data_IF_201523266427
#
_entry.id   IF_201523266427
#
_cell.length_a   1.000
_cell.length_b   1.000
_cell.length_c   1.000
_cell.angle_alpha   90.00
_cell.angle_beta   90.00
_cell.angle_gamma   90.00
#
_symmetry.space_group_name_H-M   'P 1'
#
loop_
_entity.id
_entity.type
_entity.pdbx_description
1 polymer ?
#
# COMPACT_ATOMS: atom_id res chain seq x y z
N UNK A 1 -66.75 -17.50 24.05
CA UNK A 1 -66.01 -17.01 23.15
C UNK A 1 -65.18 -16.56 23.87
N UNK A 2 -63.24 -16.38 24.42
CA UNK A 2 -62.90 -16.69 23.38
C UNK A 2 -61.53 -17.62 24.24
N UNK A 3 -61.18 -18.21 23.33
CA UNK A 3 -59.60 -19.24 23.56
C UNK A 3 -59.08 -18.16 24.46
N UNK A 4 -57.89 -18.49 25.26
CA UNK A 4 -56.76 -17.74 25.72
C UNK A 4 -55.59 -19.19 25.23
N UNK A 5 -54.64 -19.03 24.46
CA UNK A 5 -53.47 -20.03 23.96
C UNK A 5 -52.20 -19.12 24.25
N UNK A 6 -51.05 -19.67 24.80
CA UNK A 6 -49.95 -18.62 24.75
C UNK A 6 -49.03 -18.67 23.73
N UNK A 7 -48.70 -17.39 23.68
CA UNK A 7 -47.39 -17.14 22.36
C UNK A 7 -46.18 -17.76 22.66
N UNK A 8 -45.75 -18.10 22.02
CA UNK A 8 -44.20 -18.84 22.17
C UNK A 8 -43.28 -17.93 21.96
N UNK A 9 -41.83 -18.26 22.06
CA UNK A 9 -40.44 -17.27 22.21
C UNK A 9 -40.00 -17.34 20.79
N UNK A 10 -40.37 -16.12 20.41
CA UNK A 10 -39.93 -15.50 19.32
C UNK A 10 -38.26 -14.87 19.92
N UNK A 11 -37.63 -15.54 20.52
CA UNK A 11 -35.78 -14.86 20.56
C UNK A 11 -34.89 -15.88 19.65
N UNK A 12 -33.87 -14.87 19.25
CA UNK A 12 -32.66 -15.21 18.46
C UNK A 12 -33.10 -16.20 17.14
N UNK A 13 -32.37 -14.82 16.31
CA UNK A 13 -31.55 -14.96 14.87
C UNK A 13 -31.46 -14.00 14.23
N UNK A 14 -30.83 -13.06 15.03
CA UNK A 14 -30.05 -11.68 14.37
C UNK A 14 -28.79 -11.32 14.57
N UNK A 15 -27.58 -12.38 15.20
CA UNK A 15 -26.31 -11.85 15.55
C UNK A 15 -25.26 -12.49 14.45
N UNK A 16 -25.66 -13.62 13.54
CA UNK A 16 -24.56 -14.38 12.62
C UNK A 16 -24.50 -13.28 11.62
N UNK A 17 -25.27 -12.43 11.13
CA UNK A 17 -24.94 -11.61 10.08
C UNK A 17 -24.15 -10.90 9.84
N UNK A 18 -24.16 -9.67 11.02
CA UNK A 18 -23.19 -8.75 11.07
C UNK A 18 -21.20 -9.34 11.82
N UNK A 19 -21.26 -10.61 12.15
CA UNK A 19 -20.17 -11.55 11.99
C UNK A 19 -19.40 -11.70 10.45
N UNK A 20 -20.69 -12.30 10.07
CA UNK A 20 -20.02 -12.75 8.12
C UNK A 20 -19.34 -11.77 7.38
N UNK A 21 -20.32 -10.37 7.74
CA UNK A 21 -19.71 -9.40 6.69
C UNK A 21 -18.51 -8.71 7.68
N UNK A 22 -18.21 -8.85 9.00
CA UNK A 22 -16.64 -8.62 9.25
C UNK A 22 -15.53 -9.53 9.17
N UNK A 23 -16.31 -10.77 8.76
CA UNK A 23 -14.70 -11.53 8.90
C UNK A 23 -14.82 -11.44 7.04
N UNK A 24 -15.32 -11.55 6.07
CA UNK A 24 -15.30 -11.48 4.90
C UNK A 24 -14.54 -10.60 4.65
N UNK A 25 -14.95 -9.12 5.44
CA UNK A 25 -13.91 -7.73 4.84
C UNK A 25 -12.17 -7.86 5.47
N UNK A 26 -12.65 -8.84 6.81
CA UNK A 26 -11.11 -8.86 7.48
C UNK A 26 -9.90 -10.37 6.39
N UNK A 27 -11.31 -11.01 6.24
CA UNK A 27 -10.18 -12.11 5.66
C UNK A 27 -9.44 -11.63 4.00
N UNK A 28 -10.38 -10.96 3.55
CA UNK A 28 -9.21 -10.01 2.49
C UNK A 28 -8.07 -9.04 2.49
N UNK A 29 -8.49 -8.35 3.71
CA UNK A 29 -7.11 -7.36 4.08
C UNK A 29 -5.81 -7.91 5.17
N UNK A 30 -6.51 -9.17 5.73
CA UNK A 30 -5.48 -9.69 6.68
C UNK A 30 -5.05 -10.84 6.44
N UNK A 31 -4.37 -11.03 5.30
CA UNK A 31 -3.74 -12.03 4.41
C UNK A 31 -2.53 -11.35 5.08
N UNK A 32 -1.47 -11.43 5.74
CA UNK A 32 -0.28 -10.97 6.04
C UNK A 32 0.62 -10.32 5.25
N UNK A 33 1.38 -9.79 4.96
CA UNK A 33 2.56 -8.99 3.92
C UNK A 33 2.72 -10.00 2.64
N UNK A 34 2.10 -9.72 1.43
CA UNK A 34 2.25 -10.79 0.13
C UNK A 34 3.79 -11.78 0.02
N UNK A 35 4.72 -11.34 1.20
CA UNK A 35 5.87 -12.13 1.25
C UNK A 35 6.38 -11.91 2.59
N UNK A 36 6.82 -13.25 3.28
CA UNK A 36 7.26 -13.31 4.52
C UNK A 36 8.15 -11.95 4.79
N UNK A 37 8.75 -12.08 6.03
CA UNK A 37 9.96 -11.23 5.94
C UNK A 37 11.40 -11.76 5.57
N UNK A 38 11.69 -13.35 5.37
CA UNK A 38 12.27 -13.85 4.98
C UNK A 38 12.60 -13.70 3.33
N UNK A 39 11.85 -13.76 2.86
CA UNK A 39 11.56 -13.54 1.45
C UNK A 39 11.71 -11.55 1.14
N UNK A 40 10.70 -11.43 1.65
CA UNK A 40 11.47 -9.23 1.30
C UNK A 40 12.59 -8.58 1.58
N UNK A 41 13.48 -9.73 2.80
CA UNK A 41 14.73 -9.57 2.77
C UNK A 41 15.92 -9.81 1.14
N UNK A 42 14.87 -10.69 0.96
CA UNK A 42 15.83 -11.03 -0.31
C UNK A 42 15.53 -10.51 -1.66
N UNK A 43 14.60 -9.44 -1.74
CA UNK A 43 14.37 -8.53 -2.91
C UNK A 43 15.00 -7.04 -2.22
N UNK A 44 15.30 -7.20 -0.76
CA UNK A 44 15.44 -5.72 0.09
C UNK A 44 14.12 -4.98 -0.12
N UNK A 45 12.90 -5.79 -0.16
CA UNK A 45 11.50 -4.37 0.56
C UNK A 45 11.01 -4.48 1.89
N UNK A 46 10.39 -3.54 2.12
CA UNK A 46 9.89 -3.53 3.50
C UNK A 46 7.85 -3.22 3.23
N UNK A 47 7.09 -4.59 2.94
CA UNK A 47 5.95 -4.26 3.32
C UNK A 47 5.23 -3.98 3.90
N UNK A 48 4.30 -3.05 3.99
CA UNK A 48 3.42 -3.16 5.29
C UNK A 48 1.97 -4.28 5.20
N UNK A 49 2.16 -4.52 6.74
CA UNK A 49 1.20 -5.45 7.08
C UNK A 49 -0.42 -4.92 6.40
N UNK A 50 -0.88 -3.50 6.46
CA UNK A 50 -1.95 -3.23 5.69
C UNK A 50 -1.27 -2.09 4.61
N UNK A 51 -1.82 -2.45 3.69
CA UNK A 51 -1.56 -0.83 2.57
C UNK A 51 -2.56 0.00 2.73
N UNK A 52 -2.10 1.43 1.94
CA UNK A 52 -2.58 2.44 2.71
C UNK A 52 -3.30 2.92 1.44
N UNK A 53 -4.75 3.29 1.42
CA UNK A 53 -5.12 4.57 0.17
C UNK A 53 -4.21 5.62 -0.11
N UNK A 54 -3.85 5.78 -1.34
CA UNK A 54 -3.25 7.08 -1.91
C UNK A 54 -4.31 7.63 -2.63
N UNK A 55 -5.30 8.50 -2.36
CA UNK A 55 -6.03 8.82 -3.01
C UNK A 55 -6.03 8.79 -4.41
N UNK A 56 -4.65 10.04 -4.73
CA UNK A 56 -4.57 9.83 -5.92
C UNK A 56 -3.79 9.39 -6.70
N UNK A 57 -3.34 8.34 -6.87
CA UNK A 57 -2.53 7.42 -7.55
C UNK A 57 -3.16 5.87 -7.67
N UNK A 58 -4.55 5.79 -7.72
CA UNK A 58 -5.41 4.77 -7.98
C UNK A 58 -5.31 4.70 -9.78
N UNK A 59 -5.11 5.63 -10.41
CA UNK A 59 -5.21 5.69 -11.88
C UNK A 59 -4.16 5.90 -12.77
N UNK A 60 -2.90 5.18 -12.01
CA UNK A 60 -1.53 5.35 -13.04
C UNK A 60 -0.92 3.70 -13.34
N UNK A 61 -1.10 2.95 -13.06
CA UNK A 61 -1.11 1.69 -13.26
C UNK A 61 -1.96 0.42 -12.70
N UNK A 62 -3.02 0.65 -13.26
CA UNK A 62 -3.95 -0.26 -12.49
C UNK A 62 -3.87 -1.78 -13.35
N UNK A 63 -3.72 -2.67 -12.10
CA UNK A 63 -3.61 -4.17 -12.27
C UNK A 63 -2.15 -4.34 -12.30
N UNK A 64 -0.59 -3.53 -11.54
CA UNK A 64 -0.03 -4.07 -11.51
C UNK A 64 1.09 -3.55 -10.35
N UNK A 65 2.22 -3.76 -10.10
CA UNK A 65 3.06 -3.19 -8.79
C UNK A 65 4.07 -2.37 -9.60
N UNK A 66 3.67 -1.43 -9.15
CA UNK A 66 5.01 -0.14 -9.37
C UNK A 66 5.43 0.65 -8.41
N UNK A 67 6.72 1.48 -8.66
CA UNK A 67 7.60 1.93 -7.66
C UNK A 67 7.60 3.30 -8.02
N UNK A 68 7.37 3.95 -6.75
CA UNK A 68 7.21 5.77 -6.94
C UNK A 68 7.98 6.58 -6.18
N UNK A 69 9.16 7.33 -6.37
CA UNK A 69 9.83 8.53 -4.98
C UNK A 69 9.60 9.63 -5.21
N UNK A 70 9.11 10.58 -3.82
CA UNK A 70 8.93 12.21 -4.02
C UNK A 70 10.26 12.43 -4.40
N UNK A 71 10.15 13.10 -4.77
CA UNK A 71 11.40 14.31 -5.06
C UNK A 71 11.50 16.01 -3.67
N UNK A 72 12.10 15.51 -3.49
CA UNK A 72 12.42 16.58 -2.22
C UNK A 72 11.82 18.02 -2.62
N UNK A 73 11.26 18.60 -1.87
CA UNK A 73 10.81 20.08 -2.08
C UNK A 73 12.24 20.83 -2.23
N UNK A 74 13.08 20.67 -2.02
CA UNK A 74 14.85 21.82 -1.72
C UNK A 74 15.31 20.04 -2.91
N UNK A 75 15.03 20.37 -3.85
CA UNK A 75 16.38 19.40 -4.59
C UNK A 75 17.11 20.04 -5.48
N UNK A 76 18.44 20.22 -5.68
CA UNK A 76 19.94 20.69 -5.93
C UNK A 76 20.09 19.92 -7.07
N UNK A 77 21.40 20.13 -7.82
CA UNK A 77 21.86 19.33 -8.42
C UNK A 77 22.17 17.38 -8.58
N UNK A 78 23.09 17.69 -7.28
CA UNK A 78 23.07 16.10 -6.99
C UNK A 78 21.55 15.09 -6.89
N UNK A 79 20.69 16.26 -6.23
CA UNK A 79 19.54 15.73 -6.61
C UNK A 79 18.72 15.56 -7.14
N UNK A 80 18.49 16.21 -8.06
CA UNK A 80 18.35 16.01 -9.89
C UNK A 80 18.91 15.16 -10.32
N UNK A 81 20.23 14.85 -10.05
CA UNK A 81 20.57 13.85 -10.92
C UNK A 81 20.41 12.25 -10.32
N UNK A 82 20.22 12.42 -8.91
CA UNK A 82 19.75 11.16 -8.16
C UNK A 82 18.09 10.51 -9.02
N UNK A 83 17.26 11.92 -9.15
CA UNK A 83 15.58 11.84 -9.44
C UNK A 83 15.69 11.44 -11.28
N UNK A 84 17.11 12.10 -12.25
CA UNK A 84 16.91 11.49 -13.18
C UNK A 84 17.50 10.11 -13.08
N UNK A 85 18.37 9.56 -12.40
CA UNK A 85 18.88 8.27 -12.30
C UNK A 85 17.92 7.22 -11.72
N UNK A 86 17.04 7.55 -10.91
CA UNK A 86 16.00 6.97 -10.33
C UNK A 86 14.87 6.66 -11.78
N UNK A 87 14.44 8.06 -12.43
CA UNK A 87 13.46 7.51 -13.61
C UNK A 87 14.34 6.71 -14.94
N UNK A 88 15.38 6.43 -14.97
CA UNK A 88 16.02 6.10 -16.43
C UNK A 88 15.79 4.16 -15.56
N UNK A 89 15.72 4.08 -13.97
CA UNK A 89 15.17 2.79 -13.59
C UNK A 89 13.73 2.34 -13.33
N UNK A 90 13.10 3.11 -14.24
CA UNK A 90 11.64 3.27 -13.98
C UNK A 90 11.04 3.20 -13.21
N UNK A 91 11.38 3.97 -11.71
CA UNK A 91 10.66 4.64 -10.55
C UNK A 91 10.12 5.86 -11.12
N UNK A 92 8.73 6.05 -11.08
CA UNK A 92 8.21 7.14 -10.93
C UNK A 92 8.53 8.37 -10.15
N UNK A 93 9.16 9.16 -10.63
CA UNK A 93 9.54 10.44 -9.58
C UNK A 93 8.04 11.85 -9.60
N UNK A 94 7.35 11.28 -8.21
CA UNK A 94 6.74 12.73 -8.55
C UNK A 94 7.06 13.47 -7.64
N UNK A 95 6.68 15.02 -8.19
CA UNK A 95 7.34 16.08 -7.73
C UNK A 95 6.93 17.10 -7.16
N UNK A 96 7.19 17.89 -6.52
CA UNK A 96 6.11 18.88 -5.80
C UNK A 96 5.18 19.63 -6.28
N UNK A 97 5.20 19.91 -7.66
CA UNK A 97 4.24 20.38 -8.39
C UNK A 97 3.01 19.56 -8.56
N UNK A 98 2.96 17.95 -8.45
CA UNK A 98 2.37 17.25 -8.40
C UNK A 98 0.97 17.65 -7.88
N UNK A 99 -0.46 17.25 -8.38
CA UNK A 99 -1.32 17.64 -7.07
C UNK A 99 -1.33 16.45 -6.00
N UNK A 100 -0.71 15.68 -6.61
CA UNK A 100 -0.88 13.85 -5.46
C UNK A 100 0.35 14.33 -4.17
N UNK A 101 1.34 15.37 -4.41
CA UNK A 101 2.21 15.25 -3.68
C UNK A 101 2.60 15.48 -2.40
N UNK A 102 1.40 16.58 -1.57
CA UNK A 102 1.11 17.18 -0.05
C UNK A 102 0.33 16.03 0.20
N UNK A 103 -0.50 15.03 -0.36
CA UNK A 103 -1.40 14.15 0.07
C UNK A 103 -0.23 12.56 0.37
N UNK A 104 0.73 12.18 -0.41
CA UNK A 104 1.42 11.55 0.02
C UNK A 104 2.35 11.66 0.58
N UNK A 105 3.02 13.21 1.00
CA UNK A 105 3.86 13.61 2.17
C UNK A 105 3.45 13.31 3.53
N UNK A 106 2.05 13.63 3.36
CA UNK A 106 1.72 13.96 4.63
C UNK A 106 0.83 12.60 5.47
N UNK A 107 0.91 11.38 4.37
CA UNK A 107 0.61 9.79 4.93
C UNK A 107 1.70 9.38 5.21
N UNK A 108 2.95 9.90 4.47
CA UNK A 108 4.55 9.39 4.91
C UNK A 108 5.17 9.86 5.95
N UNK A 109 4.52 10.99 6.31
CA UNK A 109 4.63 11.72 7.43
C UNK A 109 4.56 11.41 8.90
N UNK A 110 3.56 10.80 8.70
CA UNK A 110 3.16 10.16 9.76
C UNK A 110 3.78 9.45 10.64
N UNK A 111 3.70 9.20 12.04
CA UNK A 111 4.78 8.08 12.69
C UNK A 111 4.96 6.95 12.46
N UNK A 112 4.25 6.22 12.46
CA UNK A 112 4.44 5.09 11.82
C UNK A 112 4.55 4.42 10.56
N UNK A 113 5.08 5.48 9.43
CA UNK A 113 5.53 5.27 8.44
C UNK A 113 7.03 6.16 8.54
N UNK A 114 7.60 6.46 9.56
CA UNK A 114 8.41 6.97 9.41
C UNK A 114 9.62 6.09 8.99
N UNK A 115 9.67 5.10 9.07
CA UNK A 115 10.85 3.61 7.94
C UNK A 115 10.49 4.12 6.49
N UNK A 116 9.81 4.29 6.09
CA UNK A 116 9.26 4.46 4.63
C UNK A 116 9.47 5.83 3.89
N UNK A 117 9.76 7.17 4.89
CA UNK A 117 10.17 8.22 4.29
C UNK A 117 11.23 8.35 3.88
N UNK A 118 11.63 9.37 2.10
CA UNK A 118 12.41 9.47 1.53
C UNK A 118 12.83 8.47 0.40
N UNK A 119 12.15 6.48 0.71
CA UNK A 119 12.61 5.83 -0.30
C UNK A 119 11.65 5.50 -1.37
N UNK A 120 12.06 4.68 -2.05
CA UNK A 120 11.22 4.18 -3.23
C UNK A 120 9.94 3.63 -3.17
N UNK A 121 9.06 4.54 -3.13
CA UNK A 121 7.66 3.54 -2.60
C UNK A 121 7.13 2.28 -3.43
N UNK A 122 6.20 1.22 -2.57
CA UNK A 122 5.87 0.34 -3.69
C UNK A 122 4.33 0.39 -3.61
N UNK A 123 3.86 0.78 -4.83
CA UNK A 123 2.10 1.09 -4.70
C UNK A 123 1.93 -0.33 -5.13
N UNK A 124 0.59 -0.72 -4.41
CA UNK A 124 0.21 -2.40 -4.93
C UNK A 124 -0.99 -2.14 -7.02
N UNK A 125 -1.10 -3.34 -7.18
CA UNK A 125 -1.97 -2.97 -7.97
C UNK A 125 -3.79 -2.32 -7.60
N UNK A 126 -3.70 -2.07 -6.80
CA UNK A 126 -4.74 -0.99 -6.23
C UNK A 126 -4.50 0.19 -6.13
N UNK A 127 -3.30 0.32 -6.49
CA UNK A 127 -3.38 2.05 -5.87
C UNK A 127 -2.58 2.45 -4.84
N UNK A 128 -2.87 1.78 -3.81
CA UNK A 128 -2.32 1.79 -2.15
C UNK A 128 -1.07 1.63 -2.10
N UNK A 129 -0.09 2.65 -0.98
CA UNK A 129 0.70 2.55 -0.61
C UNK A 129 1.00 1.13 0.19
N UNK A 130 2.21 0.35 0.17
CA UNK A 130 2.12 -0.84 0.27
C UNK A 130 3.45 -1.32 0.96
N UNK A 131 4.59 -0.43 0.70
CA UNK A 131 5.84 -0.56 1.18
C UNK A 131 7.09 0.63 0.85
N UNK A 132 8.24 0.06 0.43
CA UNK A 132 9.16 0.60 0.47
C UNK A 132 10.08 -0.52 -0.17
N UNK A 133 11.34 -0.18 -1.44
CA UNK A 133 12.29 -1.09 -1.52
C UNK A 133 13.26 0.17 -0.30
N UNK A 134 14.09 -0.55 -0.23
CA UNK A 134 15.07 -0.58 0.83
C UNK A 134 16.43 0.28 0.12
N UNK A 135 17.06 0.50 0.49
CA UNK A 135 18.73 0.91 -0.47
C UNK A 135 19.65 0.23 -0.43
N UNK A 136 20.80 0.17 -1.09
CA UNK A 136 21.06 0.87 -2.19
C UNK A 136 19.96 0.31 -3.21
N UNK A 137 20.00 1.56 -4.19
CA UNK A 137 18.92 1.63 -5.56
C UNK A 137 19.82 0.90 -6.37
N UNK A 138 18.89 0.14 -7.71
CA UNK A 138 19.64 -0.07 -9.38
C UNK A 138 18.80 -0.74 -9.63
N UNK A 139 19.01 -0.38 -11.16
CA UNK A 139 17.80 -0.92 -12.37
C UNK A 139 17.34 -2.03 -11.94
N UNK A 140 18.97 -2.92 -11.25
CA UNK A 140 18.41 -4.53 -11.53
C UNK A 140 17.31 -4.75 -10.33
N UNK A 141 17.65 -3.97 -9.32
CA UNK A 141 17.25 -3.94 -7.64
C UNK A 141 15.41 -4.01 -8.17
N UNK A 142 15.08 -2.56 -8.80
CA UNK A 142 13.75 -2.31 -8.77
C UNK A 142 13.21 -3.32 -9.75
N UNK A 143 13.74 -3.85 -11.00
CA UNK A 143 13.39 -5.04 -11.71
C UNK A 143 12.65 -6.21 -10.80
N UNK A 144 13.74 -6.56 -10.24
CA UNK A 144 13.60 -7.72 -9.37
C UNK A 144 12.96 -7.89 -8.32
N UNK A 145 12.56 -6.66 -8.01
CA UNK A 145 11.53 -6.29 -6.36
C UNK A 145 9.67 -6.73 -7.73
N UNK A 146 10.14 -5.67 -8.62
CA UNK A 146 8.77 -5.69 -9.47
C UNK A 146 8.43 -6.97 -9.84
N UNK A 147 9.58 -7.73 -10.57
CA UNK A 147 9.18 -8.85 -10.92
C UNK A 147 8.93 -10.07 -10.17
N UNK A 148 8.97 -10.09 -8.80
CA UNK A 148 8.55 -10.63 -7.84
C UNK A 148 6.96 -10.62 -7.36
N UNK A 149 7.04 -9.44 -6.98
CA UNK A 149 5.70 -8.76 -6.40
C UNK A 149 4.78 -8.62 -7.80
N UNK A 150 5.14 -8.91 -9.08
CA UNK A 150 3.95 -9.36 -10.20
C UNK A 150 3.73 -10.58 -10.65
N UNK A 151 4.59 -11.36 -9.81
CA UNK A 151 4.25 -13.14 -10.38
C UNK A 151 2.93 -13.41 -9.52
#
# INVERSE_FOLDING_TARGET
MSKRLPAPFIGVALIAGAAWVAVQSYQQHFSGPLLSDAEQAKINVSLLSFPRPLPALHSSNAGKWFVARLQPDYCDAICQGDMAQSKSWGIKVITPQAPTYDDIETTLSAPNYSAHQGKVLLINPEGEFAGSLQPPYSARRVATALEKLNK
#
